data_IF_209741478177
#
_entry.id   IF_209741478177
#
_cell.length_a   1.000
_cell.length_b   1.000
_cell.length_c   1.000
_cell.angle_alpha   90.00
_cell.angle_beta   90.00
_cell.angle_gamma   90.00
#
_symmetry.space_group_name_H-M   'P 1'
#
loop_
_entity.id
_entity.type
_entity.pdbx_description
1 polymer ?
#
# COMPACT_ATOMS: atom_id res chain seq x y z
N UNK A 1 -2.92 -2.00 -11.26
CA UNK A 1 -2.66 -0.52 -10.40
C UNK A 1 -3.49 -0.76 -9.38
N UNK A 2 -2.54 -1.42 -8.26
CA UNK A 2 -2.58 -1.83 -6.90
C UNK A 2 -2.84 -0.45 -6.29
N UNK A 3 -3.98 -0.48 -4.93
CA UNK A 3 -4.16 0.24 -3.80
C UNK A 3 -5.15 0.45 -3.85
N UNK A 4 -5.90 0.52 -2.22
CA UNK A 4 -6.64 1.57 -1.71
C UNK A 4 -6.60 2.93 -1.34
N UNK A 5 -4.89 3.05 -1.70
CA UNK A 5 -4.82 4.42 -1.05
C UNK A 5 -4.59 5.81 -2.40
N UNK A 6 -5.85 5.94 -2.72
CA UNK A 6 -6.21 7.12 -4.41
C UNK A 6 -6.08 8.37 -3.60
N UNK A 7 -5.66 9.37 -4.37
CA UNK A 7 -6.35 10.79 -4.39
C UNK A 7 -8.17 10.95 -4.00
N UNK A 8 -8.47 11.66 -3.73
CA UNK A 8 -10.07 12.29 -3.66
C UNK A 8 -9.96 13.49 -4.76
N UNK A 9 -9.72 13.27 -6.09
CA UNK A 9 -9.64 14.27 -7.25
C UNK A 9 -10.32 15.70 -7.26
N UNK A 10 -11.50 15.65 -6.69
CA UNK A 10 -12.85 16.53 -6.43
C UNK A 10 -12.23 17.81 -5.47
N UNK A 11 -11.66 17.23 -4.59
CA UNK A 11 -10.97 18.11 -3.16
C UNK A 11 -9.76 18.44 -3.66
N UNK A 12 -8.82 18.54 -4.88
CA UNK A 12 -7.81 18.36 -4.88
C UNK A 12 -7.32 19.86 -5.94
N UNK A 13 -6.71 21.47 -5.28
CA UNK A 13 -6.87 22.04 -6.50
C UNK A 13 -5.69 21.91 -7.59
N UNK A 14 -5.76 22.14 -8.70
CA UNK A 14 -5.16 21.40 -9.83
C UNK A 14 -3.23 21.72 -9.65
N UNK A 15 -2.93 22.30 -9.11
CA UNK A 15 -1.26 22.38 -8.91
C UNK A 15 -1.13 21.19 -7.67
N UNK A 16 -2.13 20.81 -6.68
CA UNK A 16 -1.47 19.76 -6.13
C UNK A 16 -1.96 18.44 -6.87
N UNK A 17 -2.93 18.38 -7.99
CA UNK A 17 -3.13 17.36 -8.38
C UNK A 17 -1.96 16.81 -9.56
N UNK A 18 -1.20 17.91 -9.92
CA UNK A 18 -0.09 18.16 -10.41
C UNK A 18 0.72 17.42 -10.17
N UNK A 19 1.34 18.08 -8.96
CA UNK A 19 2.39 17.46 -8.04
C UNK A 19 2.31 16.19 -7.60
N UNK A 20 1.02 15.57 -7.51
CA UNK A 20 0.52 14.09 -6.97
C UNK A 20 1.14 13.23 -8.45
N UNK A 21 0.01 13.41 -8.96
CA UNK A 21 0.70 12.96 -10.98
C UNK A 21 2.23 12.88 -10.88
N UNK A 22 3.08 13.81 -10.71
CA UNK A 22 4.35 13.98 -11.07
C UNK A 22 5.14 13.17 -10.07
N UNK A 23 4.75 13.09 -8.91
CA UNK A 23 5.36 11.86 -7.36
C UNK A 23 4.80 10.89 -7.81
N UNK A 24 3.65 10.29 -8.43
CA UNK A 24 3.31 9.05 -9.28
C UNK A 24 4.48 8.85 -10.23
N UNK A 25 4.60 9.67 -11.19
CA UNK A 25 5.44 9.07 -12.27
C UNK A 25 7.03 9.24 -11.99
N UNK A 26 6.89 10.44 -10.86
CA UNK A 26 8.22 9.86 -10.05
C UNK A 26 8.71 8.44 -9.82
N UNK A 27 7.89 7.71 -8.92
CA UNK A 27 7.78 6.52 -8.47
C UNK A 27 8.24 5.63 -9.74
N UNK A 28 7.30 5.96 -10.55
CA UNK A 28 7.29 5.04 -11.81
C UNK A 28 8.60 4.78 -12.43
N UNK A 29 8.87 5.75 -12.64
CA UNK A 29 10.47 6.35 -12.95
C UNK A 29 11.35 5.72 -12.50
N UNK A 30 11.50 5.83 -10.95
CA UNK A 30 12.39 5.36 -9.88
C UNK A 30 12.29 3.87 -10.46
N UNK A 31 11.12 3.23 -10.14
CA UNK A 31 11.03 1.52 -10.18
C UNK A 31 11.75 1.21 -11.79
N UNK A 32 11.68 1.69 -12.72
CA UNK A 32 12.38 1.43 -14.12
C UNK A 32 13.57 1.29 -13.77
N UNK A 33 14.50 2.56 -13.45
CA UNK A 33 15.85 2.61 -13.08
C UNK A 33 16.47 2.09 -12.59
N UNK A 34 15.62 1.60 -11.32
CA UNK A 34 16.27 0.40 -10.05
C UNK A 34 15.92 -0.94 -10.35
N UNK A 35 14.71 -1.19 -10.63
CA UNK A 35 14.24 -2.22 -10.92
C UNK A 35 14.04 -2.95 -12.74
N UNK A 36 13.79 -2.28 -13.54
CA UNK A 36 13.29 -2.11 -14.99
C UNK A 36 12.23 -2.16 -15.34
N UNK A 37 11.92 -2.36 -16.37
CA UNK A 37 10.24 -2.35 -17.10
C UNK A 37 9.25 -3.28 -16.24
N UNK A 38 10.04 -4.40 -15.80
CA UNK A 38 9.07 -5.40 -14.41
C UNK A 38 9.02 -4.71 -13.41
N UNK A 39 10.03 -4.24 -12.64
CA UNK A 39 9.49 -3.21 -11.28
C UNK A 39 8.67 -2.32 -12.23
N UNK A 40 8.63 -2.06 -12.99
CA UNK A 40 7.70 -0.85 -13.25
C UNK A 40 6.50 -1.17 -13.72
N UNK A 41 5.97 -2.21 -13.58
CA UNK A 41 4.49 -2.98 -13.64
C UNK A 41 4.05 -3.05 -12.14
N UNK A 42 5.33 -2.83 -11.23
CA UNK A 42 4.48 -2.91 -9.65
C UNK A 42 4.20 -1.66 -8.84
N UNK A 43 4.14 -0.31 -9.95
CA UNK A 43 3.63 0.56 -9.44
C UNK A 43 2.61 0.16 -8.79
N UNK A 44 2.40 1.00 -7.23
CA UNK A 44 1.29 1.14 -6.50
C UNK A 44 1.46 2.62 -5.97
N UNK A 45 0.21 2.64 -5.31
CA UNK A 45 -0.35 3.88 -4.89
C UNK A 45 0.46 4.05 -3.74
N UNK A 46 0.72 3.61 -2.79
CA UNK A 46 0.74 3.00 -1.35
C UNK A 46 2.31 3.42 -0.89
N UNK A 47 2.93 3.16 -1.75
CA UNK A 47 4.02 3.42 -2.02
C UNK A 47 4.67 4.45 -2.57
N UNK A 48 3.37 5.22 -3.33
CA UNK A 48 3.67 6.83 -3.87
C UNK A 48 3.30 7.65 -2.74
N UNK A 49 2.28 7.35 -1.82
CA UNK A 49 1.68 7.66 -0.72
C UNK A 49 3.55 7.76 0.31
N UNK A 50 3.69 6.78 0.72
CA UNK A 50 5.54 6.70 0.93
C UNK A 50 6.49 7.64 1.06
N UNK A 51 6.13 7.68 -0.72
CA UNK A 51 7.64 8.66 -1.12
C UNK A 51 7.04 9.98 -1.03
N UNK A 52 5.53 10.38 -1.58
CA UNK A 52 5.40 11.64 -0.92
C UNK A 52 5.67 12.05 0.65
N UNK A 53 5.34 11.20 1.57
CA UNK A 53 5.64 11.24 3.25
C UNK A 53 6.89 11.69 3.11
N UNK A 54 7.55 10.45 3.43
CA UNK A 54 9.00 11.04 2.95
C UNK A 54 9.47 12.02 2.20
N UNK A 55 9.27 12.07 1.40
CA UNK A 55 9.76 13.84 0.83
C UNK A 55 9.16 15.10 1.48
N UNK A 56 7.70 15.03 2.14
CA UNK A 56 7.27 16.03 2.93
C UNK A 56 7.78 16.40 4.42
N UNK A 57 8.87 14.78 4.90
CA UNK A 57 9.43 14.80 6.15
C UNK A 57 10.33 15.44 6.53
N UNK A 58 11.27 14.99 5.56
CA UNK A 58 12.73 15.33 5.23
C UNK A 58 13.02 16.02 4.28
N UNK A 59 12.60 16.90 3.47
CA UNK A 59 12.77 18.10 2.95
C UNK A 59 13.55 18.02 1.68
N UNK A 60 14.00 16.71 1.02
CA UNK A 60 15.20 16.44 -0.23
C UNK A 60 15.03 17.49 -1.02
N UNK A 61 16.65 17.98 -1.38
CA UNK A 61 16.64 18.54 -2.80
C UNK A 61 15.85 17.42 -3.56
N UNK A 62 14.74 18.00 -4.13
CA UNK A 62 13.62 17.75 -5.28
C UNK A 62 14.14 18.27 -6.70
N UNK A 63 13.90 17.28 -7.60
CA UNK A 63 14.13 17.82 -8.77
C UNK A 63 13.30 17.43 -9.67
N UNK A 64 12.18 18.18 -10.75
CA UNK A 64 11.54 18.11 -11.56
C UNK A 64 11.45 17.96 -12.78
N UNK A 65 11.77 16.98 -13.21
CA UNK A 65 12.19 16.43 -14.95
C UNK A 65 10.69 16.47 -15.76
N UNK A 66 11.14 16.30 -17.05
CA UNK A 66 9.57 16.13 -17.95
C UNK A 66 10.15 14.29 -18.74
N UNK A 67 9.44 13.50 -19.09
CA UNK A 67 9.93 12.58 -20.02
C UNK A 67 8.08 12.27 -20.83
N UNK A 68 8.59 11.53 -21.65
CA UNK A 68 7.26 9.96 -22.36
C UNK A 68 7.15 9.45 -21.79
N UNK A 69 6.56 8.55 -21.61
CA UNK A 69 6.14 6.71 -21.25
C UNK A 69 5.27 6.23 -22.09
N UNK A 70 5.31 4.81 -21.94
CA UNK A 70 4.50 4.03 -22.92
C UNK A 70 3.27 4.25 -22.51
N UNK A 71 2.57 4.63 -21.72
CA UNK A 71 1.26 5.21 -21.45
C UNK A 71 1.19 6.13 -21.85
N UNK A 72 2.17 6.99 -22.00
CA UNK A 72 1.76 8.53 -22.50
C UNK A 72 2.93 9.00 -23.76
N UNK A 73 2.52 8.01 -24.79
CA UNK A 73 4.18 8.88 -25.67
C UNK A 73 3.60 10.05 -26.46
N UNK A 74 2.76 10.54 -26.42
CA UNK A 74 2.62 11.64 -27.24
C UNK A 74 3.41 13.00 -26.20
N UNK A 75 2.67 13.31 -25.10
CA UNK A 75 3.16 14.32 -23.92
C UNK A 75 3.96 14.18 -23.19
N UNK A 76 4.75 14.81 -23.34
CA UNK A 76 5.47 14.83 -22.17
C UNK A 76 5.06 14.75 -21.01
N UNK A 77 4.85 14.36 -19.76
CA UNK A 77 4.36 14.56 -18.36
C UNK A 77 5.95 14.94 -17.35
N UNK A 78 5.87 16.08 -16.10
CA UNK A 78 6.45 16.31 -15.40
C UNK A 78 6.43 14.76 -14.35
N UNK A 79 7.90 14.47 -14.13
CA UNK A 79 8.29 13.63 -12.69
C UNK A 79 8.90 14.09 -11.93
N UNK A 80 8.58 13.89 -10.34
CA UNK A 80 9.86 14.14 -9.26
C UNK A 80 10.71 12.87 -8.60
N UNK A 81 11.94 13.77 -8.90
CA UNK A 81 12.97 12.21 -8.46
C UNK A 81 13.62 13.33 -7.03
N UNK A 82 14.17 12.26 -6.46
CA UNK A 82 14.65 12.63 -5.17
C UNK A 82 14.80 10.91 -4.52
N UNK A 83 15.93 10.48 -3.19
CA UNK A 83 16.13 9.47 -2.36
C UNK A 83 15.03 8.82 -1.97
N UNK A 84 13.78 9.31 -2.02
CA UNK A 84 12.66 8.76 -1.39
C UNK A 84 11.73 8.50 -2.54
N UNK A 85 11.92 8.75 -3.63
CA UNK A 85 11.02 7.76 -4.55
C UNK A 85 12.08 6.23 -4.94
N UNK A 86 13.61 7.13 -4.84
CA UNK A 86 14.01 5.60 -4.99
C UNK A 86 14.42 4.81 -3.45
N UNK A 87 13.49 5.40 -2.64
CA UNK A 87 13.41 3.71 -1.42
C UNK A 87 12.26 3.14 -1.80
N UNK A 88 11.55 4.40 -2.25
CA UNK A 88 9.96 3.61 -1.98
C UNK A 88 9.68 2.88 -3.12
N UNK A 89 10.18 3.13 -4.51
CA UNK A 89 10.85 2.04 -5.56
C UNK A 89 11.36 0.45 -4.67
N UNK A 90 12.16 0.34 -3.91
CA UNK A 90 13.08 -0.83 -3.23
C UNK A 90 11.98 -0.96 -2.44
N UNK A 91 11.20 -0.58 -1.89
CA UNK A 91 9.95 -0.97 -0.53
C UNK A 91 9.26 -1.67 -1.54
N UNK A 92 8.61 -1.22 -2.77
CA UNK A 92 7.69 -1.52 -3.55
C UNK A 92 8.11 -2.61 -4.21
N UNK A 93 9.40 -3.02 -4.29
CA UNK A 93 9.81 -4.65 -5.24
C UNK A 93 10.16 -5.49 -4.48
N UNK A 94 10.68 -5.21 -3.16
CA UNK A 94 10.50 -6.54 -1.90
C UNK A 94 9.12 -6.53 -1.67
N UNK A 95 8.14 -5.71 -1.34
CA UNK A 95 6.75 -6.20 -0.85
C UNK A 95 5.95 -7.28 -1.94
N UNK A 96 6.47 -6.54 -3.75
CA UNK A 96 6.07 -7.66 -4.18
C UNK A 96 6.58 -8.71 -4.30
N UNK A 97 7.84 -8.78 -4.51
CA UNK A 97 8.30 -9.95 -4.88
C UNK A 97 7.81 -11.08 -3.47
N UNK A 98 7.85 -10.83 -2.28
CA UNK A 98 7.42 -11.30 -1.03
C UNK A 98 5.90 -11.65 -0.93
N UNK A 99 4.85 -11.17 -1.52
CA UNK A 99 3.78 -11.49 -1.72
C UNK A 99 3.70 -12.52 -2.87
N UNK A 100 4.33 -12.54 -4.14
CA UNK A 100 4.44 -13.07 -5.16
C UNK A 100 4.84 -14.89 -4.50
N UNK A 101 5.98 -14.71 -3.60
CA UNK A 101 6.36 -15.72 -3.07
C UNK A 101 5.51 -16.79 -2.33
N UNK A 102 4.37 -15.90 -1.60
CA UNK A 102 3.91 -16.29 -0.42
C UNK A 102 2.33 -16.76 -1.60
N UNK A 103 1.88 -16.25 -2.37
CA UNK A 103 1.02 -16.62 -3.58
C UNK A 103 0.91 -17.53 -3.98
N UNK A 104 2.33 -18.12 -4.21
CA UNK A 104 3.13 -19.25 -5.13
C UNK A 104 3.10 -20.40 -4.45
N UNK A 105 3.17 -20.25 -3.03
CA UNK A 105 3.29 -21.36 -2.22
C UNK A 105 1.98 -22.00 -1.67
N UNK A 106 1.29 -20.85 -1.81
CA UNK A 106 -0.21 -21.00 -1.26
C UNK A 106 -1.34 -21.71 -1.68
N UNK A 107 -1.32 -20.87 -3.21
CA UNK A 107 -2.44 -21.03 -4.23
C UNK A 107 -1.76 -21.48 -6.12
N UNK A 108 -0.08 -21.73 -6.07
CA UNK A 108 -0.24 -22.17 -6.79
C UNK A 108 -0.10 -21.36 -8.31
N UNK A 109 0.02 -20.02 -7.73
CA UNK A 109 -0.49 -18.84 -8.95
C UNK A 109 0.55 -19.13 -10.18
N UNK A 110 0.53 -19.21 -11.36
CA UNK A 110 1.72 -19.49 -12.32
C UNK A 110 2.14 -18.34 -12.67
N UNK A 111 1.15 -16.80 -12.48
CA UNK A 111 1.37 -15.71 -12.46
C UNK A 111 2.70 -15.29 -11.77
N UNK A 112 2.28 -15.62 -10.70
CA UNK A 112 3.17 -14.99 -9.35
C UNK A 112 4.44 -15.59 -9.65
N UNK A 113 4.87 -16.83 -9.92
CA UNK A 113 5.91 -17.24 -10.01
C UNK A 113 7.01 -17.23 -11.46
N UNK A 114 6.26 -16.44 -12.43
CA UNK A 114 7.32 -15.86 -13.68
C UNK A 114 7.28 -14.42 -12.93
N UNK A 115 6.68 -13.65 -12.16
CA UNK A 115 7.16 -12.16 -11.46
C UNK A 115 8.06 -12.09 -10.48
N UNK A 116 7.93 -13.38 -9.87
CA UNK A 116 8.92 -13.80 -8.15
C UNK A 116 9.98 -13.45 -9.14
N UNK A 117 9.88 -14.82 -10.17
CA UNK A 117 11.18 -14.90 -10.60
C UNK A 117 12.24 -14.07 -11.58
N UNK A 118 11.43 -13.25 -11.82
CA UNK A 118 12.20 -11.86 -13.18
C UNK A 118 12.77 -10.71 -11.94
N UNK A 119 12.36 -11.19 -11.11
CA UNK A 119 12.45 -9.76 -9.40
C UNK A 119 13.66 -10.31 -8.85
N UNK A 120 13.84 -11.70 -8.97
CA UNK A 120 14.78 -12.23 -7.85
C UNK A 120 16.35 -11.79 -8.03
N UNK A 121 16.65 -11.72 -8.84
CA UNK A 121 17.88 -10.92 -9.23
C UNK A 121 18.35 -9.86 -8.34
N UNK A 122 17.40 -8.78 -8.65
CA UNK A 122 16.90 -7.55 -7.48
C UNK A 122 16.81 -7.42 -6.62
N UNK A 123 15.93 -8.68 -5.96
CA UNK A 123 15.82 -8.79 -4.69
C UNK A 123 16.59 -9.02 -3.47
N UNK A 124 17.82 -10.22 -4.27
CA UNK A 124 18.73 -10.42 -3.54
C UNK A 124 19.43 -9.40 -3.17
N UNK A 125 19.60 -8.41 -3.96
CA UNK A 125 20.91 -7.31 -3.38
C UNK A 125 19.98 -5.94 -2.62
N UNK A 126 18.65 -6.27 -2.68
CA UNK A 126 17.69 -5.11 -2.08
C UNK A 126 17.82 -5.81 -0.62
N UNK A 127 17.48 -7.07 -0.50
CA UNK A 127 17.61 -7.80 0.97
C UNK A 127 18.52 -7.68 1.52
N UNK A 128 19.72 -7.36 1.08
CA UNK A 128 21.24 -7.32 1.90
C UNK A 128 21.19 -5.53 2.05
N UNK A 129 21.04 -5.20 1.36
CA UNK A 129 20.46 -3.85 1.46
C UNK A 129 19.78 -2.79 2.80
N UNK A 130 18.41 -3.61 2.72
CA UNK A 130 17.75 -3.54 3.51
C UNK A 130 17.03 -4.58 4.17
N UNK A 131 18.00 -4.85 5.03
CA UNK A 131 17.87 -6.07 5.94
C UNK A 131 17.08 -6.22 6.94
N UNK A 132 17.01 -5.08 7.53
CA UNK A 132 15.98 -4.99 8.43
C UNK A 132 14.65 -4.86 7.97
N UNK A 133 13.89 -4.40 6.91
CA UNK A 133 12.74 -4.20 6.50
C UNK A 133 12.62 -6.10 5.82
N UNK A 134 13.50 -6.47 4.91
CA UNK A 134 13.39 -7.72 4.42
C UNK A 134 13.20 -9.19 5.69
N UNK A 135 13.63 -8.77 6.47
CA UNK A 135 13.48 -9.73 7.57
C UNK A 135 12.19 -9.36 8.28
N UNK A 136 11.55 -8.31 8.41
CA UNK A 136 9.92 -7.98 8.81
C UNK A 136 9.22 -9.05 8.28
N UNK A 137 9.35 -8.32 6.40
CA UNK A 137 8.67 -8.52 5.77
C UNK A 137 8.41 -10.37 5.35
N UNK A 138 9.77 -10.96 5.67
CA UNK A 138 9.88 -12.69 5.75
C UNK A 138 8.62 -12.91 6.53
N UNK A 139 9.21 -12.35 7.55
CA UNK A 139 8.93 -13.30 9.09
C UNK A 139 7.27 -13.17 9.17
N UNK A 140 6.95 -12.09 9.10
CA UNK A 140 5.43 -11.61 9.47
C UNK A 140 4.60 -12.03 8.06
N UNK A 141 5.16 -12.03 7.53
CA UNK A 141 4.68 -13.10 6.01
C UNK A 141 4.27 -14.47 6.09
N UNK A 142 5.26 -15.15 6.82
CA UNK A 142 5.34 -16.49 7.59
C UNK A 142 4.18 -16.49 8.86
N UNK A 143 4.54 -15.64 9.41
CA UNK A 143 3.73 -15.90 10.74
C UNK A 143 2.40 -15.88 10.27
N UNK A 144 1.74 -14.81 9.08
CA UNK A 144 0.50 -14.32 8.66
C UNK A 144 -0.09 -15.83 7.97
N UNK A 145 0.71 -16.38 6.97
CA UNK A 145 0.29 -17.53 6.43
C UNK A 145 0.24 -19.15 7.35
N UNK A 146 0.92 -18.98 8.26
CA UNK A 146 1.17 -20.22 9.18
C UNK A 146 -0.62 -19.59 10.12
N UNK A 147 -0.71 -18.46 10.47
CA UNK A 147 -2.28 -18.38 11.20
C UNK A 147 -3.22 -18.56 10.61
N UNK A 148 -3.07 -18.15 9.08
CA UNK A 148 -4.23 -18.47 8.33
C UNK A 148 -4.46 -19.75 8.34
N UNK A 149 -3.84 -20.64 7.83
CA UNK A 149 -3.58 -22.15 7.92
C UNK A 149 -4.27 -23.09 9.24
N UNK A 150 -4.27 -22.30 10.78
CA UNK A 150 -4.75 -22.53 11.85
C UNK A 150 -6.50 -22.17 11.52
N UNK A 151 -7.08 -21.31 10.75
CA UNK A 151 -8.13 -21.04 10.72
C UNK A 151 -8.89 -20.26 11.90
N UNK A 152 -7.36 -19.41 12.48
CA UNK A 152 -8.08 -18.62 13.49
C UNK A 152 -8.73 -17.08 13.15
N UNK A 153 -9.56 -16.89 13.43
CA UNK A 153 -10.23 -15.37 12.99
C UNK A 153 -10.31 -13.95 13.51
N UNK A 154 -9.29 -14.12 14.25
CA UNK A 154 -9.04 -12.83 15.09
C UNK A 154 -8.53 -11.40 14.27
N UNK A 155 -9.16 -10.87 13.77
CA UNK A 155 -9.02 -9.59 12.73
C UNK A 155 -8.02 -9.12 12.88
N UNK A 156 -7.99 -8.48 14.27
CA UNK A 156 -6.56 -7.39 14.85
C UNK A 156 -5.39 -8.24 14.53
N UNK A 157 -5.45 -9.30 15.05
CA UNK A 157 -3.96 -10.06 15.07
C UNK A 157 -3.68 -10.38 13.19
N UNK A 158 -4.55 -10.82 12.37
CA UNK A 158 -4.32 -10.94 11.23
C UNK A 158 -3.46 -9.62 10.42
N UNK A 159 -4.50 -9.02 10.79
CA UNK A 159 -4.22 -7.44 10.04
C UNK A 159 -2.61 -6.96 10.96
N UNK A 160 -2.64 -7.29 12.06
CA UNK A 160 -1.08 -7.02 12.62
C UNK A 160 0.24 -7.45 12.24
N UNK A 161 -0.15 -8.69 11.79
CA UNK A 161 0.98 -9.04 10.81
C UNK A 161 1.64 -7.98 9.27
N UNK A 162 0.60 -7.99 8.80
CA UNK A 162 0.70 -6.56 7.43
C UNK A 162 0.56 -5.50 8.24
N UNK A 163 0.50 -4.89 9.17
CA UNK A 163 0.63 -3.86 10.15
C UNK A 163 1.85 -3.68 9.98
N UNK A 164 3.03 -4.61 10.58
CA UNK A 164 4.07 -5.18 11.20
C UNK A 164 5.35 -4.53 10.05
N UNK A 165 4.88 -5.44 8.91
CA UNK A 165 5.39 -5.06 7.99
C UNK A 165 5.68 -3.63 6.75
N UNK A 166 4.19 -3.20 7.08
CA UNK A 166 4.40 -1.75 6.48
C UNK A 166 4.64 -0.78 7.74
N UNK A 167 4.91 -0.91 8.91
CA UNK A 167 5.61 -0.12 9.78
C UNK A 167 7.05 0.14 9.59
N UNK A 168 8.01 -1.19 9.44
CA UNK A 168 9.30 -1.40 8.92
C UNK A 168 9.08 -0.53 7.63
N UNK A 169 8.63 -0.72 6.77
CA UNK A 169 8.85 -0.23 5.22
C UNK A 169 8.26 1.25 5.35
N UNK A 170 7.88 2.07 6.54
CA UNK A 170 7.81 3.15 6.27
C UNK A 170 8.61 4.60 7.53
N UNK A 171 9.51 3.34 7.62
CA UNK A 171 10.97 3.74 8.21
C UNK A 171 12.17 3.75 7.77
N UNK A 172 12.41 5.06 6.98
CA UNK A 172 13.64 5.08 6.14
C UNK A 172 14.82 4.98 6.90
N UNK A 173 14.87 5.93 8.00
CA UNK A 173 15.81 6.00 8.97
C UNK A 173 15.63 5.98 10.34
N UNK A 174 16.61 5.10 11.31
CA UNK A 174 16.37 5.08 12.52
C UNK A 174 16.72 6.44 13.45
N UNK A 175 15.53 7.49 12.95
CA UNK A 175 16.53 8.61 13.37
C UNK A 175 14.67 9.54 14.47
N UNK A 176 14.40 10.40 14.55
CA UNK A 176 13.46 11.04 15.65
C UNK A 176 11.78 10.48 15.24
N UNK A 177 11.98 10.23 14.15
CA UNK A 177 10.57 9.97 13.02
C UNK A 177 10.66 8.31 13.62
N UNK A 178 11.27 8.02 13.32
CA UNK A 178 11.04 6.34 13.34
C UNK A 178 10.40 5.90 14.00
N UNK A 179 9.76 5.89 15.49
CA UNK A 179 8.91 5.39 16.28
C UNK A 179 7.03 6.11 15.90
N UNK A 180 7.09 7.46 15.35
CA UNK A 180 6.08 7.42 14.65
C UNK A 180 5.50 7.14 13.05
N UNK A 181 6.64 7.08 12.19
CA UNK A 181 6.76 6.55 11.21
C UNK A 181 6.15 5.04 11.26
N UNK A 182 6.97 4.12 12.52
CA UNK A 182 6.41 2.45 12.79
C UNK A 182 4.69 2.89 13.23
N UNK A 183 4.22 3.35 13.87
CA UNK A 183 2.92 3.92 14.48
C UNK A 183 2.14 3.73 13.30
N UNK A 184 2.47 4.62 12.42
CA UNK A 184 1.45 5.17 11.49
C UNK A 184 0.94 3.98 10.27
N UNK A 185 2.92 3.37 9.98
CA UNK A 185 2.71 1.99 8.90
C UNK A 185 2.15 0.89 9.67
N UNK A 186 2.50 1.10 10.72
CA UNK A 186 1.61 -0.35 11.80
C UNK A 186 -0.09 -0.25 11.45
N UNK A 187 -0.36 0.55 11.19
CA UNK A 187 -2.15 1.15 11.12
C UNK A 187 -2.53 1.34 9.65
N UNK A 188 -1.72 1.71 8.97
CA UNK A 188 -2.01 2.30 7.56
C UNK A 188 -1.69 1.02 6.90
N UNK A 189 -0.93 -0.08 7.10
CA UNK A 189 -0.89 -1.66 6.95
C UNK A 189 -2.00 -2.20 6.88
N UNK A 190 -2.69 -2.04 8.52
CA UNK A 190 -4.01 -2.98 8.67
C UNK A 190 -4.70 -2.21 7.84
N UNK A 191 -5.18 -0.99 7.69
CA UNK A 191 -6.08 -0.73 6.58
C UNK A 191 -6.14 -1.47 5.16
N UNK A 192 -4.87 -1.42 4.96
CA UNK A 192 -4.53 -1.95 3.69
C UNK A 192 -5.22 -3.41 3.56
N UNK A 193 -4.43 -3.95 4.32
CA UNK A 193 -5.04 -5.39 4.75
C UNK A 193 -6.73 -5.93 4.76
N UNK A 194 -7.08 -5.17 5.38
CA UNK A 194 -8.86 -5.39 6.36
C UNK A 194 -9.29 -4.75 4.86
N UNK A 195 -9.14 -3.84 4.09
CA UNK A 195 -9.32 -3.43 2.72
C UNK A 195 -9.54 -4.41 1.58
N UNK A 196 -8.72 -5.06 1.70
CA UNK A 196 -8.54 -6.02 0.61
C UNK A 196 -9.26 -7.03 1.23
N UNK A 197 -9.18 -7.44 2.11
CA UNK A 197 -10.54 -8.70 3.06
C UNK A 197 -11.54 -8.65 3.05
N UNK A 198 -11.91 -6.86 2.88
CA UNK A 198 -13.36 -6.18 2.96
C UNK A 198 -13.70 -6.04 1.47
N UNK A 199 -12.67 -5.82 0.36
CA UNK A 199 -13.38 -6.28 -0.68
C UNK A 199 -13.60 -7.74 -1.44
N UNK A 200 -12.56 -8.44 -0.95
CA UNK A 200 -13.09 -9.79 -1.44
C UNK A 200 -13.39 -11.00 -0.92
N UNK A 201 -13.95 -10.57 0.23
CA UNK A 201 -15.03 -11.58 1.32
C UNK A 201 -15.96 -12.77 0.94
N UNK A 202 -16.49 -12.02 -0.55
CA UNK A 202 -17.69 -12.65 -1.31
C UNK A 202 -16.99 -13.43 -1.88
N UNK A 203 -15.71 -13.19 -2.97
CA UNK A 203 -15.30 -14.50 -3.52
C UNK A 203 -14.10 -15.10 -2.53
N UNK A 204 -13.56 -15.06 -1.93
CA UNK A 204 -13.28 -15.81 -0.91
C UNK A 204 -13.93 -17.03 0.06
N UNK A 205 -15.13 -15.92 0.31
CA UNK A 205 -16.08 -17.57 0.92
C UNK A 205 -16.62 -18.52 -0.47
N UNK A 206 -16.73 -18.39 -1.49
CA UNK A 206 -16.91 -19.02 -2.35
C UNK A 206 -15.84 -19.65 -2.99
N UNK A 207 -14.43 -19.75 -3.01
CA UNK A 207 -13.33 -20.32 -3.16
C UNK A 207 -12.76 -21.24 -1.88
N UNK A 208 -13.79 -20.43 -0.75
CA UNK A 208 -12.96 -20.94 0.25
C UNK A 208 -11.79 -20.78 0.69
N UNK A 209 -11.57 -19.73 0.38
CA UNK A 209 -10.23 -19.03 1.14
C UNK A 209 -10.49 -18.34 2.56
N UNK A 210 -9.18 -18.09 3.41
CA UNK A 210 -9.04 -17.33 4.57
C UNK A 210 -9.32 -15.70 4.02
N UNK A 211 -10.54 -15.61 5.12
CA UNK A 211 -10.64 -14.11 5.04
C UNK A 211 -10.82 -13.90 6.82
N UNK A 212 -10.45 -12.87 7.21
CA UNK A 212 -10.20 -12.75 8.53
C UNK A 212 -11.92 -11.96 8.55
N UNK A 213 -12.92 -11.42 7.87
CA UNK A 213 -14.00 -11.40 8.23
C UNK A 213 -15.26 -12.56 8.18
N UNK A 214 -14.65 -13.25 7.80
CA UNK A 214 -15.94 -15.19 7.19
C UNK A 214 -16.88 -15.02 8.42
N UNK A 215 -16.34 -14.76 10.47
CA UNK A 215 -17.26 -14.77 11.34
C UNK A 215 -17.96 -13.57 11.01
N UNK A 216 -17.38 -12.39 10.95
CA UNK A 216 -18.23 -11.05 10.79
C UNK A 216 -19.35 -10.99 9.92
N UNK A 217 -19.17 -11.26 8.73
CA UNK A 217 -19.76 -11.71 7.43
C UNK A 217 -21.09 -12.02 7.92
N UNK A 218 -21.43 -13.25 9.02
CA UNK A 218 -22.41 -13.93 8.87
C UNK A 218 -23.35 -12.64 10.03
N UNK A 219 -22.66 -12.13 10.54
CA UNK A 219 -23.65 -10.75 11.30
C UNK A 219 -24.25 -9.69 10.45
N UNK A 220 -25.87 -9.31 10.97
CA UNK A 220 -26.28 -8.30 10.34
C UNK A 220 -25.23 -7.02 10.01
N UNK A 221 -24.30 -6.75 11.64
CA UNK A 221 -23.54 -5.88 11.90
C UNK A 221 -22.36 -5.52 10.60
N UNK A 222 -22.23 -6.35 9.48
CA UNK A 222 -20.76 -6.66 9.10
C UNK A 222 -20.75 -5.06 8.23
N UNK A 223 -21.93 -4.64 7.89
CA UNK A 223 -20.96 -3.55 7.21
C UNK A 223 -20.50 -2.13 7.94
N UNK A 224 -21.53 -1.80 8.75
CA UNK A 224 -21.04 -1.01 10.60
C UNK A 224 -19.82 -1.24 11.15
N UNK A 225 -19.65 -3.06 11.37
CA UNK A 225 -18.46 -2.80 11.90
C UNK A 225 -17.55 -3.18 11.22
N UNK A 226 -16.98 -3.41 9.72
CA UNK A 226 -16.21 -3.34 9.20
C UNK A 226 -15.77 -1.69 8.74
N UNK A 227 -16.90 -0.69 8.30
CA UNK A 227 -16.29 0.69 8.44
C UNK A 227 -15.85 1.04 10.13
N UNK A 228 -16.21 0.82 11.28
CA UNK A 228 -15.66 1.12 12.08
C UNK A 228 -14.70 0.81 12.31
N UNK A 229 -13.98 -0.35 12.34
CA UNK A 229 -12.72 -1.39 12.46
C UNK A 229 -11.67 -0.11 11.31
N UNK A 230 -12.31 -0.22 9.98
CA UNK A 230 -11.33 0.59 9.27
C UNK A 230 -10.98 2.03 9.41
N UNK A 231 -12.13 2.46 10.04
CA UNK A 231 -12.24 4.33 10.64
C UNK A 231 -11.15 4.33 11.83
N UNK A 232 -11.71 3.34 12.67
CA UNK A 232 -10.19 3.28 13.76
C UNK A 232 -8.55 3.13 13.30
N UNK A 233 -8.59 2.26 12.25
CA UNK A 233 -7.14 2.16 11.57
C UNK A 233 -6.57 3.22 10.85
N UNK A 234 -7.46 4.03 10.44
CA UNK A 234 -7.20 5.41 9.39
C UNK A 234 -6.65 6.51 10.66
N UNK A 235 -7.80 6.60 11.45
CA UNK A 235 -7.95 7.46 12.66
C UNK A 235 -6.38 7.47 13.48
N UNK A 236 -6.01 6.68 13.70
CA UNK A 236 -4.60 6.41 14.49
C UNK A 236 -3.53 6.48 13.71
N UNK A 237 -3.89 6.19 12.30
CA UNK A 237 -3.03 6.64 11.09
C UNK A 237 -2.65 8.46 10.88
N UNK A 238 -3.74 8.81 10.56
CA UNK A 238 -4.05 10.07 10.86
C UNK A 238 -3.51 10.82 12.20
N UNK A 239 -3.82 10.86 13.21
CA UNK A 239 -3.29 11.12 14.32
C UNK A 239 -1.91 11.28 14.73
N UNK A 240 -1.02 10.38 14.11
CA UNK A 240 0.44 10.02 13.67
C UNK A 240 0.92 11.19 13.16
N UNK A 241 0.46 10.99 11.43
CA UNK A 241 0.56 11.90 10.53
C UNK A 241 0.51 13.66 11.25
N UNK A 242 -0.53 13.67 11.45
CA UNK A 242 -0.82 15.34 12.32
C UNK A 242 0.25 15.82 13.35
N UNK A 243 1.02 15.42 13.96
CA UNK A 243 2.22 15.06 14.53
C UNK A 243 3.54 15.11 14.20
N UNK A 244 3.47 14.74 12.97
CA UNK A 244 4.96 14.92 11.85
C UNK A 244 4.24 16.45 11.41
N UNK A 245 5.87 17.25 11.09
CA UNK A 245 6.08 18.28 11.16
C UNK A 245 6.56 18.87 9.06
N UNK A 246 5.14 18.21 8.96
CA UNK A 246 4.73 17.96 7.11
C UNK A 246 3.99 19.18 6.71
N UNK A 247 5.06 20.12 6.25
CA UNK A 247 4.21 21.38 5.42
C UNK A 247 4.27 21.19 4.12
N UNK A 248 5.73 20.78 2.87
CA UNK A 248 4.71 20.85 1.92
C UNK A 248 4.22 19.61 1.40
N UNK A 249 3.45 19.37 0.57
CA UNK A 249 2.64 18.52 0.31
C UNK A 249 1.58 17.90 1.01
N UNK A 250 1.45 18.75 2.11
CA UNK A 250 0.63 18.26 3.39
C UNK A 250 -0.90 17.87 3.21
N UNK A 251 -1.49 18.87 2.09
CA UNK A 251 -2.85 19.06 1.74
C UNK A 251 -2.81 17.60 0.25
N UNK A 252 -2.11 17.19 -0.09
CA UNK A 252 -2.43 16.07 -0.53
C UNK A 252 -1.99 14.54 0.37
N UNK A 253 -1.43 14.88 1.44
CA UNK A 253 -1.39 13.54 2.16
C UNK A 253 -2.93 13.71 2.78
N UNK A 254 -2.93 14.78 3.38
CA UNK A 254 -4.72 15.15 4.32
C UNK A 254 -5.62 14.55 3.17
N UNK A 255 -5.77 14.87 1.71
CA UNK A 255 -6.74 14.29 0.71
C UNK A 255 -6.87 12.98 0.80
N UNK A 256 -5.74 12.39 0.59
CA UNK A 256 -5.57 11.03 0.66
C UNK A 256 -6.32 10.16 1.95
N UNK A 257 -5.38 10.57 2.91
CA UNK A 257 -5.69 10.16 4.25
C UNK A 257 -6.99 10.18 4.88
N UNK A 258 -7.86 11.34 4.31
CA UNK A 258 -9.36 11.56 4.78
C UNK A 258 -10.16 11.95 3.56
N UNK A 259 -10.26 11.35 2.79
CA UNK A 259 -10.95 11.35 1.62
C UNK A 259 -10.69 10.02 0.68
N UNK A 260 -9.61 10.27 0.07
CA UNK A 260 -8.95 9.36 -0.89
C UNK A 260 -9.34 7.82 -0.17
N UNK A 261 -8.59 7.45 0.26
CA UNK A 261 -9.24 5.95 1.06
C UNK A 261 -10.54 5.45 1.42
N UNK A 262 -11.61 6.22 1.31
CA UNK A 262 -12.86 5.50 1.68
C UNK A 262 -13.68 5.91 0.06
N UNK A 263 -13.05 6.23 -1.13
CA UNK A 263 -13.64 6.43 -2.47
C UNK A 263 -13.49 5.01 -3.07
N UNK A 264 -12.75 4.09 -2.83
CA UNK A 264 -13.37 2.48 -2.95
C UNK A 264 -13.66 1.56 -2.12
N UNK A 265 -14.02 1.85 -0.74
CA UNK A 265 -15.00 0.87 0.35
C UNK A 265 -15.98 1.88 0.03
N UNK A 266 -16.45 3.32 -0.46
CA UNK A 266 -17.76 3.78 -1.00
C UNK A 266 -18.12 3.06 -1.95
N UNK A 267 -17.26 2.37 -3.11
CA UNK A 267 -17.69 2.19 -4.34
C UNK A 267 -18.37 0.55 -3.79
N UNK A 268 -17.59 -0.36 -3.31
CA UNK A 268 -17.74 -1.25 -3.02
C UNK A 268 -19.29 -1.81 -2.10
N UNK A 269 -19.51 -0.86 -1.52
CA UNK A 269 -20.54 -0.71 -0.36
C UNK A 269 -21.55 -0.23 -1.14
N UNK A 270 -21.30 0.10 -2.51
CA UNK A 270 -22.88 1.02 -3.14
C UNK A 270 -23.06 -0.75 -4.18
N UNK A 271 -21.73 -1.58 -4.69
CA UNK A 271 -21.90 -2.58 -5.12
C UNK A 271 -22.76 -3.56 -4.66
N UNK A 272 -22.58 -3.59 -3.38
CA UNK A 272 -22.83 -4.61 -2.70
C UNK A 272 -24.93 -4.52 -2.19
N UNK A 273 -24.98 -3.30 -2.01
CA UNK A 273 -26.56 -2.30 -2.00
C UNK A 273 -27.54 -2.59 -3.17
N UNK A 274 -26.86 -2.88 -4.31
CA UNK A 274 -27.87 -2.99 -5.20
C UNK A 274 -27.41 -4.48 -5.99
N UNK A 275 -26.70 -5.49 -5.96
CA UNK A 275 -26.65 -6.54 -5.91
C UNK A 275 -28.03 -7.21 -4.48
N UNK A 276 -28.26 -6.87 -3.36
CA UNK A 276 -28.93 -6.99 -2.19
C UNK A 276 -30.42 -6.68 -2.83
N UNK A 277 -30.50 -5.41 -3.51
CA UNK A 277 -31.79 -5.03 -4.18
C UNK A 277 -32.38 -6.31 -5.16
N UNK A 278 -31.42 -6.74 -6.05
CA UNK A 278 -31.48 -7.64 -7.48
C UNK A 278 -32.05 -8.88 -7.35
N UNK A 279 -31.46 -9.49 -5.68
CA UNK A 279 -31.75 -10.89 -4.96
C UNK A 279 -32.93 -11.06 -4.57
#
# INVERSE_FOLDING_TARGET
>A
MFGYIVVHKPELKVREYETYRASYCGLCHSLKKQSGRIGQLTLSFDMTFLALLLTGLYEPETVTKSARCIAHPVEKHFYRENRYFDYAADMNVLLTYYKCLDDWQDERKLTACLFGQALKGNVKKLAERYERQSRYLRDNLAALSAYEKEKQYDIDKTAGFFGAIMAELFVYAEDEWAEKLRRMGFYFGKFIYLMDAYEDIEEDLKQGRYNPFTELYKKETFEQDCQQILKMMMAETSKVFEQLPILEDAEILRNILYAGVWTRYGQIRCRRKETKKEA
#
